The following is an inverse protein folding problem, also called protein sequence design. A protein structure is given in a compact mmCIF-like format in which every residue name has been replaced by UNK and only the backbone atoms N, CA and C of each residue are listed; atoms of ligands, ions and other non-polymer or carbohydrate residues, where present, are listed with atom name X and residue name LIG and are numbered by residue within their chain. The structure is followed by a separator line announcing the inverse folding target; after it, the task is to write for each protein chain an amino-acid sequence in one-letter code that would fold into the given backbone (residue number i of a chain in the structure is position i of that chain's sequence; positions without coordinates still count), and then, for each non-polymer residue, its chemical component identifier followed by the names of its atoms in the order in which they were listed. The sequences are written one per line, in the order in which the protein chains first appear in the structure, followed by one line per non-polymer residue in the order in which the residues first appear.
data_IF_739552268319
#
_entry.id   IF_739552268319
#
_cell.length_a   1.000
_cell.length_b   1.000
_cell.length_c   1.000
_cell.angle_alpha   90.00
_cell.angle_beta   90.00
_cell.angle_gamma   90.00
#
_symmetry.space_group_name_H-M   'P 1'
#
loop_
_entity.id
_entity.type
_entity.pdbx_description
1 polymer ?
#
# COMPACT_ATOMS: atom_id res chain seq x y z
N UNK A 1 -12.97 -1.94 14.66
CA UNK A 1 -12.12 -3.17 14.70
C UNK A 1 -11.13 -2.67 15.38
N UNK A 2 -9.67 -3.19 16.07
CA UNK A 2 -8.86 -2.61 15.89
C UNK A 2 -7.56 -3.00 15.40
N UNK A 3 -6.69 -2.15 14.98
CA UNK A 3 -5.78 -2.06 14.19
C UNK A 3 -4.32 -3.22 14.93
N UNK A 4 -4.18 -4.29 14.13
CA UNK A 4 -3.25 -4.94 14.12
C UNK A 4 -1.66 -4.20 14.66
N UNK A 5 -1.45 -2.97 14.29
CA UNK A 5 -0.24 -1.81 13.97
C UNK A 5 -0.47 -1.60 15.82
N UNK A 6 -1.63 -0.11 14.77
CA UNK A 6 -0.83 1.22 16.22
C UNK A 6 -2.71 0.72 17.46
N UNK A 7 -2.79 -0.40 17.06
CA UNK A 7 -3.86 -0.70 18.23
C UNK A 7 -5.36 0.21 18.61
N UNK A 8 -5.36 1.30 17.79
CA UNK A 8 -6.31 2.29 17.66
C UNK A 8 -7.35 1.34 17.02
N UNK A 9 -9.22 1.72 17.55
CA UNK A 9 -10.23 1.53 16.64
C UNK A 9 -10.28 1.91 15.66
N UNK A 10 -11.03 1.28 14.54
CA UNK A 10 -10.88 1.89 13.62
C UNK A 10 -12.31 0.56 12.94
N UNK A 11 -13.34 1.96 12.16
CA UNK A 11 -14.12 1.22 11.45
C UNK A 11 -14.07 0.38 10.12
N UNK A 12 -12.70 0.75 9.70
CA UNK A 12 -12.39 0.19 8.64
C UNK A 12 -10.56 -0.34 8.37
N UNK A 13 -10.63 -1.68 8.52
CA UNK A 13 -9.55 -1.81 8.14
C UNK A 13 -9.28 -2.99 6.82
N UNK A 14 -7.68 -2.77 6.39
CA UNK A 14 -7.13 -3.75 5.20
C UNK A 14 -6.58 -4.87 5.43
N UNK A 15 -6.69 -6.18 4.80
CA UNK A 15 -5.59 -7.20 5.11
C UNK A 15 -4.56 -7.18 4.64
N UNK A 16 -3.28 -7.37 5.34
CA UNK A 16 -2.35 -7.53 4.90
C UNK A 16 -2.05 -8.44 5.21
N UNK A 17 -2.10 -10.10 4.47
CA UNK A 17 -1.51 -10.84 4.89
C UNK A 17 -2.31 -11.62 6.04
N UNK A 18 -1.29 -11.81 7.04
CA UNK A 18 -2.07 -12.02 8.41
C UNK A 18 -2.71 -11.13 9.64
N UNK A 19 -2.44 -10.08 9.48
CA UNK A 19 -2.52 -8.73 9.83
C UNK A 19 -4.18 -7.78 9.22
N UNK A 20 -4.98 -7.34 9.87
CA UNK A 20 -5.65 -5.93 10.02
C UNK A 20 -5.08 -4.71 10.60
N UNK A 21 -4.89 -3.76 9.10
CA UNK A 21 -4.15 -2.44 9.19
C UNK A 21 -4.90 -1.69 8.90
N UNK A 22 -4.99 -0.39 9.82
CA UNK A 22 -5.55 0.75 9.64
C UNK A 22 -5.38 1.70 7.84
N UNK A 23 -6.56 2.18 7.43
CA UNK A 23 -5.75 3.01 6.43
C UNK A 23 -4.23 3.80 7.09
N UNK A 24 -4.81 4.38 8.04
CA UNK A 24 -3.63 5.33 8.31
C UNK A 24 -2.14 4.65 8.35
N UNK A 25 -1.84 3.40 9.11
CA UNK A 25 -0.46 2.34 9.23
C UNK A 25 -0.24 2.23 7.76
N UNK A 26 -1.66 1.91 6.42
CA UNK A 26 -1.15 1.82 5.24
C UNK A 26 -0.13 2.56 4.81
N UNK A 27 -0.70 4.09 5.26
CA UNK A 27 -0.41 4.95 4.19
C UNK A 27 1.19 5.34 4.99
N UNK A 28 1.29 4.83 6.04
CA UNK A 28 3.22 5.23 6.44
C UNK A 28 3.72 4.56 5.17
N UNK A 29 4.01 3.58 4.25
CA UNK A 29 4.38 2.83 3.64
C UNK A 29 4.33 4.15 2.53
N UNK A 30 5.38 4.50 1.78
CA UNK A 30 5.71 5.67 0.57
C UNK A 30 5.12 5.41 -0.36
N UNK A 31 5.81 4.12 -1.05
CA UNK A 31 5.23 3.81 -2.24
C UNK A 31 4.04 3.51 -2.14
N UNK A 32 3.23 1.85 -1.75
CA UNK A 32 2.17 1.73 -1.71
C UNK A 32 0.91 2.56 -0.95
N UNK A 33 1.26 3.46 0.16
CA UNK A 33 0.79 4.32 1.09
C UNK A 33 0.19 5.39 -0.14
N UNK A 34 1.01 5.51 -1.40
CA UNK A 34 0.17 6.56 -2.44
C UNK A 34 -0.34 5.67 -3.22
N UNK A 35 0.34 4.14 -3.73
CA UNK A 35 -1.17 3.41 -4.65
C UNK A 35 -2.59 3.25 -3.87
N UNK A 36 -2.02 3.66 -2.63
CA UNK A 36 -3.40 3.55 -1.54
C UNK A 36 -4.21 4.74 -1.86
N UNK A 37 -3.86 5.53 -1.37
CA UNK A 37 -4.61 7.22 -1.22
C UNK A 37 -4.92 7.36 -3.07
N UNK A 38 -4.01 7.13 -4.11
CA UNK A 38 -4.26 7.75 -5.36
C UNK A 38 -5.60 6.42 -5.83
N UNK A 39 -5.19 5.28 -5.86
CA UNK A 39 -6.48 3.93 -6.01
C UNK A 39 -5.96 3.12 -5.32
N UNK A 40 -7.73 2.62 -4.57
CA UNK A 40 -7.98 1.70 -3.53
C UNK A 40 -7.97 0.30 -4.54
N UNK A 41 -8.40 0.36 -5.44
CA UNK A 41 -8.38 -0.70 -6.31
C UNK A 41 -7.08 -1.19 -7.02
N UNK A 42 -5.88 -0.35 -7.39
CA UNK A 42 -4.74 -0.23 -7.70
C UNK A 42 -4.03 -1.03 -6.78
N UNK A 43 -4.34 -0.26 -5.56
CA UNK A 43 -3.87 -0.99 -4.07
C UNK A 43 -4.09 -2.64 -3.70
N UNK A 44 -5.59 -3.09 -3.84
CA UNK A 44 -5.53 -4.28 -3.71
C UNK A 44 -5.34 -5.14 -4.58
N UNK A 45 -5.04 -4.79 -5.99
CA UNK A 45 -3.99 -5.33 -6.91
C UNK A 45 -2.75 -5.45 -6.57
N UNK A 46 -2.29 -4.46 -6.31
CA UNK A 46 -0.92 -4.76 -5.68
C UNK A 46 -0.76 -5.77 -4.67
N UNK A 47 -1.27 -5.35 -3.82
CA UNK A 47 -1.13 -6.72 -2.59
C UNK A 47 -1.50 -8.18 -2.90
N UNK A 48 -2.61 -8.38 -3.55
CA UNK A 48 -2.93 -9.22 -4.16
C UNK A 48 -1.18 -10.21 -5.22
N UNK A 49 -1.03 -9.53 -6.11
CA UNK A 49 0.28 -9.61 -6.44
C UNK A 49 1.94 -9.84 -5.54
N UNK A 50 1.96 -9.03 -4.49
CA UNK A 50 2.98 -8.94 -3.96
C UNK A 50 2.81 -10.16 -2.55
N UNK A 51 1.59 -10.36 -2.21
CA UNK A 51 1.01 -10.81 -1.39
C UNK A 51 2.39 -11.26 -0.21
N UNK A 52 2.29 -9.67 0.76
CA UNK A 52 3.37 -9.89 1.85
C UNK A 52 2.09 -10.76 2.67
N UNK A 53 3.44 -11.51 3.61
CA UNK A 53 2.43 -12.54 4.71
C UNK A 53 2.16 -11.44 6.10
N UNK A 54 2.63 -10.87 6.38
CA UNK A 54 2.17 -9.40 7.62
C UNK A 54 2.55 -8.34 7.27
N UNK A 55 2.75 -7.19 8.02
CA UNK A 55 2.83 -5.59 7.88
C UNK A 55 4.18 -5.34 8.05
N UNK A 56 4.74 -6.28 8.27
CA UNK A 56 6.34 -6.21 8.47
C UNK A 56 6.80 -5.88 7.35
N UNK A 57 6.49 -7.30 6.35
CA UNK A 57 6.80 -7.78 5.02
C UNK A 57 6.36 -6.51 4.32
N UNK A 58 5.12 -6.40 4.25
CA UNK A 58 4.24 -5.34 4.00
C UNK A 58 5.69 -3.81 3.63
N UNK A 59 5.81 -3.17 5.06
CA UNK A 59 7.06 -1.97 4.97
C UNK A 59 8.21 -2.67 4.68
N UNK A 60 8.41 -3.24 3.89
CA UNK A 60 9.63 -3.76 3.35
C UNK A 60 9.77 -4.23 1.98
N UNK A 61 8.57 -3.63 1.19
CA UNK A 61 8.45 -3.92 0.24
C UNK A 61 9.02 -2.93 -0.37
N UNK A 62 10.09 -3.25 -1.74
CA UNK A 62 10.65 -2.20 -2.20
C UNK A 62 10.04 -1.78 -3.48
N UNK A 63 10.52 -0.30 -4.20
CA UNK A 63 9.86 -0.08 -5.14
C UNK A 63 10.23 -0.99 -6.37
N UNK A 64 11.59 -1.49 -6.90
CA UNK A 64 11.11 -2.37 -7.75
C UNK A 64 10.87 -3.62 -7.80
N UNK A 65 10.03 -4.25 -6.38
CA UNK A 65 9.05 -5.42 -6.39
C UNK A 65 7.71 -4.53 -6.95
N UNK A 66 7.47 -3.21 -6.38
CA UNK A 66 6.12 -2.91 -7.01
C UNK A 66 6.15 -2.48 -8.54
N UNK A 67 7.47 -2.03 -8.60
CA UNK A 67 7.15 -1.58 -10.37
C UNK A 67 7.34 -2.79 -11.17
N UNK A 68 7.71 -3.81 -10.60
CA UNK A 68 7.99 -5.43 -11.51
C UNK A 68 6.63 -6.06 -11.46
N UNK A 69 6.03 -6.01 -10.15
CA UNK A 69 4.38 -6.86 -10.20
C UNK A 69 3.51 -5.64 -11.20
N UNK A 70 3.83 -4.52 -10.99
CA UNK A 70 2.68 -3.43 -11.66
C UNK A 70 2.69 -2.59 -11.68
N UNK A 71 2.36 -2.59 -13.43
CA UNK A 71 2.68 -1.04 -13.69
C UNK A 71 1.43 -0.19 -13.83
N UNK A 72 1.96 1.09 -12.69
CA UNK A 72 1.62 1.86 -12.49
C UNK A 72 0.79 3.09 -12.80
N UNK A 73 1.54 3.31 -14.11
CA UNK A 73 1.60 4.00 -15.14
C UNK A 73 0.03 3.97 -15.46
N UNK A 74 -0.79 2.84 -15.95
CA UNK A 74 -1.68 2.72 -15.97
C UNK A 74 -3.21 3.19 -15.11
N UNK A 75 -2.90 3.48 -13.82
CA UNK A 75 -3.43 4.11 -13.22
C UNK A 75 -3.33 5.55 -12.97
N UNK A 76 -2.39 6.02 -13.50
CA UNK A 76 -2.14 7.86 -13.26
C UNK A 76 -1.23 7.62 -12.35
N UNK A 77 -0.32 6.96 -11.85
CA UNK A 77 0.64 7.02 -10.96
C UNK A 77 1.59 6.77 -11.42
N UNK A 78 2.82 7.65 -11.26
CA UNK A 78 4.23 7.85 -11.49
C UNK A 78 5.10 8.16 -10.15
N UNK A 79 5.76 7.26 -10.02
CA UNK A 79 6.89 7.21 -9.19
C UNK A 79 8.04 8.03 -10.06
N UNK A 80 7.99 9.57 -9.73
CA UNK A 80 9.19 10.13 -10.02
C UNK A 80 10.34 9.96 -8.68
N UNK A 81 11.75 9.95 -8.98
CA UNK A 81 13.04 9.73 -8.23
C UNK A 81 13.47 10.20 -7.46
N UNK A 82 12.97 11.88 -6.68
CA UNK A 82 12.81 12.12 -5.50
C UNK A 82 11.28 12.73 -4.97
N UNK A 83 10.49 12.85 -5.54
CA UNK A 83 8.99 13.24 -4.82
C UNK A 83 7.82 12.32 -5.82
N UNK A 84 7.11 11.64 -5.13
CA UNK A 84 6.24 10.83 -5.43
C UNK A 84 4.85 11.61 -5.91
N UNK A 85 4.43 12.31 -7.37
CA UNK A 85 3.23 12.90 -7.67
C UNK A 85 2.66 12.66 -8.29
N UNK A 86 1.21 12.75 -7.73
CA UNK A 86 0.08 13.12 -8.70
C UNK A 86 0.15 13.30 -10.24
N UNK A 87 -0.34 12.74 -11.09
CA UNK A 87 -0.70 13.92 -12.17
C UNK A 87 -2.19 13.47 -12.34
N UNK A 88 -2.50 14.72 -12.55
CA UNK A 88 -4.06 15.20 -13.23
C UNK A 88 -4.41 15.10 -13.84
#
# INVERSE_FOLDING_TARGET
MKCSNCKKEETWLEMIGSNFICPRCLQKHKIIGLVFRTNTKAFKRLIKKLKPKDYSEYMKITRKQVESAFDLRKYGIKLKTTNVVELE
#
